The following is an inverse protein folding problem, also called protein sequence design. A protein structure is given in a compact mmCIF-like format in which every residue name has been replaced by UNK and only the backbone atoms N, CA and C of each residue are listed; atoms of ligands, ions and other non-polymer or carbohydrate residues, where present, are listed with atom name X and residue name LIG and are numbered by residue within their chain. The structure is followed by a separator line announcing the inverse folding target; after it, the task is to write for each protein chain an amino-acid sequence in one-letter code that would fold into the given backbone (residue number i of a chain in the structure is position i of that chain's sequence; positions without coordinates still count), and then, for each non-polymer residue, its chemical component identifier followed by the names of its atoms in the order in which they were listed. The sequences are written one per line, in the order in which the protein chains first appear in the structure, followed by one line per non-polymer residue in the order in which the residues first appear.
data_IF_878428521592
#
_entry.id   IF_878428521592
#
_cell.length_a   1.000
_cell.length_b   1.000
_cell.length_c   1.000
_cell.angle_alpha   90.00
_cell.angle_beta   90.00
_cell.angle_gamma   90.00
#
_symmetry.space_group_name_H-M   'P 1'
#
loop_
_entity.id
_entity.type
_entity.pdbx_description
1 polymer ?
#
# COMPACT_ATOMS: atom_id res chain seq x y z
N UNK A 1 22.35 -15.56 21.27
CA UNK A 1 21.72 -14.59 21.10
C UNK A 1 21.80 -15.18 19.11
N UNK A 2 21.07 -14.60 18.71
CA UNK A 2 20.73 -15.20 17.25
C UNK A 2 20.39 -14.30 16.20
N UNK A 3 21.05 -14.10 15.38
CA UNK A 3 20.34 -12.89 14.07
C UNK A 3 20.49 -13.92 12.84
N UNK A 4 19.35 -13.58 12.24
CA UNK A 4 19.35 -14.32 10.85
C UNK A 4 19.15 -12.57 9.94
N UNK A 5 19.91 -13.43 8.46
CA UNK A 5 20.29 -12.36 7.86
C UNK A 5 20.14 -12.82 6.22
N UNK A 6 19.74 -12.30 5.28
CA UNK A 6 18.75 -12.68 3.99
C UNK A 6 18.13 -11.96 3.52
N UNK A 7 17.81 -12.19 1.64
CA UNK A 7 17.26 -12.24 0.80
C UNK A 7 16.18 -13.18 0.67
N UNK A 8 15.14 -13.54 1.51
CA UNK A 8 14.46 -14.53 1.45
C UNK A 8 13.43 -14.56 0.12
N UNK A 9 13.08 -15.26 -1.06
CA UNK A 9 12.20 -14.89 -1.96
C UNK A 9 11.10 -14.32 -1.63
N UNK A 10 10.75 -13.76 -2.32
CA UNK A 10 9.36 -12.89 -2.38
C UNK A 10 8.22 -14.00 -2.39
N UNK A 11 7.77 -14.42 -3.31
CA UNK A 11 6.28 -15.22 -3.56
C UNK A 11 5.13 -14.40 -3.83
N UNK A 12 4.48 -14.85 -4.14
CA UNK A 12 3.60 -14.37 -4.36
C UNK A 12 2.65 -13.80 -3.62
N UNK A 13 2.37 -12.01 -3.67
CA UNK A 13 2.32 -11.04 -2.76
C UNK A 13 2.97 -10.79 -1.15
N UNK A 14 4.13 -11.04 -1.46
CA UNK A 14 5.20 -11.61 -0.36
C UNK A 14 4.97 -12.19 0.57
N UNK A 15 3.94 -13.41 0.27
CA UNK A 15 3.35 -14.36 0.98
C UNK A 15 5.20 -15.64 1.77
N UNK A 16 5.85 -15.44 0.65
CA UNK A 16 6.94 -16.22 0.85
C UNK A 16 7.73 -15.62 2.05
N UNK A 17 7.96 -14.39 1.77
CA UNK A 17 8.93 -13.53 2.38
C UNK A 17 8.35 -13.55 3.91
N UNK A 18 7.27 -13.53 3.98
CA UNK A 18 6.42 -13.04 5.40
C UNK A 18 6.37 -14.16 6.24
N UNK A 19 6.69 -16.10 5.79
CA UNK A 19 6.76 -17.16 6.17
C UNK A 19 7.71 -16.86 6.40
N UNK A 20 9.16 -17.04 5.38
CA UNK A 20 10.70 -17.02 6.34
C UNK A 20 10.87 -16.13 7.31
N UNK A 21 10.19 -14.89 7.28
CA UNK A 21 10.49 -13.97 8.75
C UNK A 21 9.63 -14.63 9.85
N UNK A 22 8.27 -14.59 9.87
CA UNK A 22 7.69 -15.71 10.80
C UNK A 22 8.51 -17.08 11.42
N UNK A 23 8.95 -17.73 10.65
CA UNK A 23 9.80 -18.86 10.92
C UNK A 23 11.61 -18.26 11.52
N UNK A 24 11.97 -17.58 11.14
CA UNK A 24 13.18 -16.53 11.81
C UNK A 24 13.21 -16.17 12.85
N UNK A 25 11.51 -15.31 12.93
CA UNK A 25 11.40 -14.81 14.74
C UNK A 25 10.70 -16.10 15.57
N UNK A 26 11.12 -17.28 15.42
CA UNK A 26 10.52 -18.52 16.46
C UNK A 26 12.19 -18.26 17.40
N UNK A 27 13.25 -18.49 16.48
CA UNK A 27 14.23 -18.53 17.22
C UNK A 27 15.66 -17.34 17.54
N UNK A 28 15.61 -16.52 16.52
CA UNK A 28 16.06 -15.11 15.88
C UNK A 28 15.76 -14.29 16.89
N UNK A 29 16.73 -13.69 18.01
CA UNK A 29 16.27 -12.20 18.25
C UNK A 29 16.73 -11.00 17.44
N UNK A 30 17.27 -11.13 16.18
CA UNK A 30 17.34 -10.12 15.51
C UNK A 30 17.11 -10.81 13.76
N UNK A 31 16.09 -9.98 13.04
CA UNK A 31 16.13 -10.37 11.48
C UNK A 31 16.32 -9.16 10.51
N UNK A 32 17.55 -9.56 9.73
CA UNK A 32 17.51 -8.56 9.13
C UNK A 32 16.96 -8.72 7.28
N UNK A 33 16.43 -8.85 7.03
CA UNK A 33 15.87 -9.10 5.02
C UNK A 33 15.82 -8.05 4.15
N UNK A 34 16.27 -8.46 3.18
CA UNK A 34 15.66 -7.84 2.20
C UNK A 34 14.10 -8.20 1.72
N UNK A 35 13.32 -7.35 1.59
CA UNK A 35 11.87 -7.86 1.68
C UNK A 35 11.58 -6.75 0.46
N UNK A 36 10.15 -7.34 0.16
CA UNK A 36 9.58 -6.50 -1.35
C UNK A 36 8.88 -5.27 -0.57
N UNK A 37 8.62 -4.50 -1.45
CA UNK A 37 7.40 -3.10 -1.24
C UNK A 37 6.39 -3.46 -0.15
N UNK A 38 6.10 -4.18 -0.32
CA UNK A 38 4.28 -4.79 0.48
C UNK A 38 4.79 -4.70 1.58
N UNK A 39 6.10 -4.79 2.64
CA UNK A 39 6.31 -4.86 3.53
C UNK A 39 6.16 -3.19 4.25
N UNK A 40 6.49 -1.89 3.24
CA UNK A 40 6.32 -0.72 3.86
C UNK A 40 4.51 -0.27 3.66
N UNK A 41 4.10 -1.18 2.87
CA UNK A 41 2.44 -0.40 3.31
C UNK A 41 1.75 -0.68 4.26
N UNK A 42 0.99 0.55 4.43
CA UNK A 42 -0.24 0.47 5.76
C UNK A 42 -1.17 0.02 5.45
N UNK A 43 -1.23 -0.42 4.43
CA UNK A 43 -2.50 -0.77 4.31
C UNK A 43 -3.38 -1.86 4.45
N UNK A 44 -5.36 -2.29 4.63
CA UNK A 44 -5.23 -3.85 4.90
C UNK A 44 -4.85 -4.63 4.20
N UNK A 45 -4.03 -5.81 4.64
CA UNK A 45 -3.58 -6.93 4.43
C UNK A 45 -2.03 -6.73 4.03
N UNK A 46 -1.60 -5.66 4.62
CA UNK A 46 0.19 -5.33 4.52
C UNK A 46 0.45 -6.89 5.30
N UNK A 47 1.96 -7.47 4.67
CA UNK A 47 2.89 -8.74 5.38
C UNK A 47 3.19 -8.02 6.36
N UNK A 48 3.65 -6.63 6.44
CA UNK A 48 4.02 -6.00 7.50
C UNK A 48 3.42 -6.46 9.52
N UNK A 49 2.08 -6.13 8.98
CA UNK A 49 1.25 -6.15 10.59
C UNK A 49 1.05 -7.82 10.36
N UNK A 50 1.04 -8.91 9.73
CA UNK A 50 0.98 -10.23 9.79
C UNK A 50 2.29 -11.03 10.53
N UNK A 51 3.54 -10.26 10.99
CA UNK A 51 4.63 -10.78 11.44
C UNK A 51 4.70 -10.97 12.74
N UNK A 52 4.38 -11.95 12.90
CA UNK A 52 4.57 -12.76 14.53
C UNK A 52 5.48 -13.06 15.40
N UNK A 53 6.10 -12.42 16.24
CA UNK A 53 7.46 -12.91 17.21
C UNK A 53 7.96 -11.74 17.08
N UNK A 54 7.94 -10.70 15.90
CA UNK A 54 8.92 -9.85 15.74
C UNK A 54 8.46 -8.41 15.58
N UNK A 55 9.52 -7.27 16.40
CA UNK A 55 8.69 -5.75 16.23
C UNK A 55 9.37 -5.35 15.16
N UNK A 56 9.23 -4.52 14.40
CA UNK A 56 9.91 -3.41 13.04
C UNK A 56 10.67 -2.58 14.23
N UNK A 57 12.24 -2.48 13.78
CA UNK A 57 12.88 -1.62 14.25
C UNK A 57 13.76 -0.32 13.72
N UNK A 58 13.95 -1.14 12.11
CA UNK A 58 14.08 0.17 11.07
C UNK A 58 13.47 -0.51 9.71
N UNK A 59 13.32 0.25 8.66
CA UNK A 59 13.56 0.03 7.90
C UNK A 59 13.59 1.16 6.29
N UNK A 60 14.87 0.62 6.00
CA UNK A 60 15.24 1.55 4.34
C UNK A 60 15.15 0.80 2.96
N UNK A 61 14.24 1.69 1.76
CA UNK A 61 14.61 1.33 0.74
C UNK A 61 16.03 1.45 0.60
N UNK A 62 16.13 0.24 -0.42
CA UNK A 62 17.36 -0.04 -1.12
C UNK A 62 17.61 0.72 -2.84
N UNK A 63 18.92 1.09 -2.95
CA UNK A 63 19.10 1.65 -4.02
C UNK A 63 18.46 0.92 -5.62
N UNK A 64 18.22 1.46 -6.51
CA UNK A 64 17.64 0.71 -7.61
C UNK A 64 18.20 0.24 -8.35
N UNK A 65 19.90 0.38 -7.93
CA UNK A 65 21.13 -0.78 -9.16
C UNK A 65 21.53 -1.76 -7.63
N UNK A 66 20.87 -2.47 -6.81
CA UNK A 66 21.53 -3.15 -5.85
C UNK A 66 20.94 -4.55 -6.33
N UNK A 67 20.36 -5.11 -7.38
CA UNK A 67 20.36 -6.45 -7.87
C UNK A 67 20.82 -6.23 -9.82
N UNK A 68 21.75 -7.55 -9.27
CA UNK A 68 22.30 -8.18 -10.90
C UNK A 68 21.18 -9.47 -11.22
N UNK A 69 21.32 -9.42 -12.17
CA UNK A 69 20.54 -10.93 -13.32
C UNK A 69 21.77 -11.84 -13.29
N UNK A 70 21.70 -12.57 -13.91
CA UNK A 70 22.34 -13.98 -14.29
C UNK A 70 23.15 -13.33 -14.87
N UNK A 71 23.42 -12.69 -15.90
CA UNK A 71 24.31 -12.18 -16.92
C UNK A 71 25.35 -10.80 -16.28
N UNK A 72 25.05 -10.57 -14.77
CA UNK A 72 25.49 -9.49 -14.37
C UNK A 72 24.85 -7.83 -14.42
N UNK A 73 23.51 -8.09 -15.41
CA UNK A 73 23.16 -6.81 -16.16
C UNK A 73 22.75 -6.30 -14.54
N UNK A 74 22.09 -5.07 -14.07
CA UNK A 74 21.60 -4.48 -13.62
C UNK A 74 19.99 -4.51 -13.48
N UNK A 75 18.90 -5.28 -12.53
CA UNK A 75 17.92 -5.54 -12.30
C UNK A 75 17.34 -3.98 -11.22
N UNK A 76 16.30 -3.55 -11.85
CA UNK A 76 15.67 -2.54 -11.09
C UNK A 76 14.53 -3.22 -10.73
N UNK A 77 14.54 -3.37 -9.37
CA UNK A 77 13.78 -3.58 -8.10
C UNK A 77 13.52 -3.22 -7.13
N UNK A 78 12.30 -2.36 -6.56
CA UNK A 78 12.55 -1.83 -5.60
C UNK A 78 12.21 -2.65 -4.28
N UNK A 79 12.98 -2.80 -3.61
CA UNK A 79 13.22 -3.56 -2.20
C UNK A 79 13.40 -2.78 -1.30
N UNK A 80 13.11 -3.26 0.51
CA UNK A 80 13.82 -2.47 1.35
C UNK A 80 14.29 -3.78 1.86
N UNK A 81 15.61 -2.82 2.66
CA UNK A 81 16.38 -3.72 3.83
C UNK A 81 15.51 -3.31 5.45
N UNK A 82 14.85 -4.58 6.17
CA UNK A 82 14.20 -3.94 7.47
C UNK A 82 14.64 -5.07 8.50
N UNK A 83 15.17 -4.45 9.68
CA UNK A 83 15.27 -4.84 10.53
C UNK A 83 14.06 -5.40 11.64
N UNK A 84 13.78 -6.20 12.34
CA UNK A 84 13.24 -6.59 13.08
C UNK A 84 13.42 -7.04 14.23
N UNK A 85 12.96 -7.03 15.69
CA UNK A 85 13.63 -7.51 17.02
C UNK A 85 13.25 -8.20 17.40
N UNK A 86 12.74 -9.65 17.96
CA UNK A 86 11.92 -10.53 19.03
C UNK A 86 11.14 -9.50 19.30
N UNK A 87 9.87 -9.51 19.47
CA UNK A 87 9.33 -8.60 19.95
C UNK A 87 7.44 -9.11 19.90
N UNK A 88 6.61 -7.97 20.19
CA UNK A 88 5.37 -7.70 19.68
C UNK A 88 4.81 -6.89 18.60
N UNK A 89 4.73 -7.19 17.50
CA UNK A 89 4.43 -6.34 16.14
C UNK A 89 3.30 -5.60 16.88
N UNK A 90 3.22 -4.42 17.07
CA UNK A 90 1.75 -3.52 17.70
C UNK A 90 1.49 -2.66 16.25
N UNK A 91 0.16 -2.66 15.71
CA UNK A 91 -0.30 -1.93 14.99
C UNK A 91 -0.74 -0.25 15.89
N UNK A 92 -0.08 0.46 15.15
CA UNK A 92 -0.31 1.77 15.44
C UNK A 92 -2.32 2.06 15.27
N UNK A 93 -2.67 2.71 16.21
CA UNK A 93 -3.92 3.02 15.92
C UNK A 93 -4.30 4.05 14.95
N UNK A 94 -5.19 3.68 13.72
CA UNK A 94 -5.38 4.79 12.48
C UNK A 94 -6.59 5.34 12.71
N UNK A 95 -6.38 6.46 12.70
CA UNK A 95 -7.65 7.90 12.56
C UNK A 95 -8.18 7.49 11.64
N UNK A 96 -9.83 7.84 11.93
CA UNK A 96 -10.53 7.41 10.57
C UNK A 96 -11.17 8.70 10.34
N UNK A 97 -11.58 8.13 9.04
CA UNK A 97 -12.87 9.60 8.79
C UNK A 97 -14.20 8.60 8.05
N UNK A 98 -14.09 7.83 8.68
CA UNK A 98 -15.77 6.66 8.21
C UNK A 98 -16.96 7.46 8.02
N UNK A 99 -17.25 8.94 8.73
CA UNK A 99 -18.05 10.17 8.71
C UNK A 99 -17.90 10.73 7.60
N UNK A 100 -16.99 10.90 7.37
CA UNK A 100 -16.85 11.88 6.06
C UNK A 100 -16.67 11.10 4.82
N UNK A 101 -16.51 10.01 4.45
CA UNK A 101 -16.04 9.82 3.14
C UNK A 101 -16.80 8.29 3.09
N UNK A 102 -17.56 7.20 2.51
CA UNK A 102 -17.60 5.53 2.03
C UNK A 102 -16.44 5.84 0.76
N UNK A 103 -15.52 4.59 0.76
CA UNK A 103 -14.83 4.41 -0.33
C UNK A 103 -15.00 2.74 -0.29
N UNK A 104 -15.50 2.10 -1.56
CA UNK A 104 -15.51 0.78 -2.23
C UNK A 104 -14.58 0.26 -3.86
N UNK A 105 -14.05 -0.64 -3.96
CA UNK A 105 -13.15 -1.05 -5.24
C UNK A 105 -14.03 -1.14 -6.10
N UNK A 106 -14.15 -0.83 -7.12
CA UNK A 106 -14.43 -0.75 -8.59
C UNK A 106 -13.80 -1.83 -9.42
N UNK A 107 -14.04 -2.46 -10.04
CA UNK A 107 -12.98 -3.23 -10.72
C UNK A 107 -14.14 -4.02 -11.80
N UNK A 108 -13.82 -4.26 -13.38
CA UNK A 108 -14.73 -4.32 -14.19
C UNK A 108 -14.07 -5.51 -14.92
N UNK A 109 -12.47 -5.84 -14.75
CA UNK A 109 -12.17 -6.86 -15.62
C UNK A 109 -12.28 -8.11 -15.22
N UNK A 110 -12.80 -9.20 -16.22
CA UNK A 110 -13.54 -10.31 -16.47
C UNK A 110 -13.16 -11.28 -14.82
N UNK A 111 -11.86 -11.32 -14.72
CA UNK A 111 -11.17 -12.40 -13.62
C UNK A 111 -11.39 -11.66 -11.62
N UNK A 112 -11.84 -10.53 -11.95
CA UNK A 112 -12.41 -9.83 -10.64
C UNK A 112 -13.41 -9.01 -10.29
N UNK A 113 -14.57 -8.86 -11.28
CA UNK A 113 -15.84 -8.27 -11.41
C UNK A 113 -15.77 -7.60 -9.84
N UNK A 114 -16.33 -6.69 -9.60
CA UNK A 114 -17.06 -5.80 -7.82
C UNK A 114 -16.94 -4.72 -8.22
N UNK A 115 -17.99 -4.15 -7.02
CA UNK A 115 -18.65 -2.87 -6.97
C UNK A 115 -19.33 -2.12 -8.30
N UNK A 116 -19.58 -2.82 -9.37
CA UNK A 116 -20.77 -2.40 -10.35
C UNK A 116 -21.74 -1.92 -9.98
N UNK A 117 -22.23 -2.81 -9.14
CA UNK A 117 -23.56 -2.56 -8.66
C UNK A 117 -23.84 -0.85 -7.88
N UNK A 118 -22.56 -0.71 -7.50
CA UNK A 118 -22.51 0.58 -6.41
C UNK A 118 -22.30 1.56 -7.29
N UNK A 119 -21.96 1.64 -8.27
CA UNK A 119 -21.25 2.97 -9.14
C UNK A 119 -21.69 3.97 -9.50
N UNK A 120 -23.22 3.66 -9.28
CA UNK A 120 -23.88 4.73 -9.24
C UNK A 120 -24.52 5.74 -7.97
N UNK A 121 -23.81 5.22 -6.80
CA UNK A 121 -23.65 5.56 -5.63
C UNK A 121 -22.48 6.59 -5.49
N UNK A 122 -21.53 6.15 -6.25
CA UNK A 122 -20.42 7.13 -6.49
C UNK A 122 -20.50 8.84 -6.67
N UNK A 123 -19.91 9.31 -5.61
CA UNK A 123 -19.78 10.90 -6.45
C UNK A 123 -19.04 11.30 -7.35
N UNK A 124 -17.66 10.38 -6.99
CA UNK A 124 -15.97 10.23 -7.82
C UNK A 124 -15.58 9.11 -7.67
N UNK A 125 -14.70 8.84 -8.69
CA UNK A 125 -13.58 7.68 -8.72
C UNK A 125 -12.50 8.04 -8.66
N UNK A 126 -11.17 7.27 -8.17
CA UNK A 126 -9.76 7.53 -8.49
C UNK A 126 -9.12 6.03 -8.62
N UNK A 127 -8.70 6.51 -9.61
CA UNK A 127 -7.45 5.22 -10.35
C UNK A 127 -6.89 4.83 -9.05
N UNK A 128 -6.05 3.38 -9.13
CA UNK A 128 -5.54 2.53 -8.46
C UNK A 128 -4.17 2.90 -9.16
N UNK A 129 -3.84 2.46 -9.79
CA UNK A 129 -1.86 2.48 -10.39
C UNK A 129 -2.23 3.43 -11.11
N UNK A 130 -0.75 3.84 -11.28
CA UNK A 130 -0.26 4.70 -12.09
C UNK A 130 1.28 4.81 -12.22
N UNK A 131 2.14 5.24 -13.46
CA UNK A 131 3.27 5.33 -13.58
C UNK A 131 3.80 6.80 -13.54
N UNK A 132 3.52 7.80 -14.61
CA UNK A 132 4.45 8.62 -14.42
C UNK A 132 3.13 10.27 -14.22
N UNK A 133 2.43 10.31 -14.11
CA UNK A 133 0.96 10.66 -14.13
C UNK A 133 0.09 9.97 -12.79
N UNK A 134 0.25 11.20 -11.59
CA UNK A 134 -0.98 10.99 -10.88
C UNK A 134 -2.16 11.24 -11.49
N UNK A 135 -3.70 10.00 -11.00
CA UNK A 135 -4.47 10.32 -11.23
C UNK A 135 -5.53 11.34 -10.94
N UNK A 136 -6.42 12.18 -11.74
CA UNK A 136 -7.31 12.72 -11.39
C UNK A 136 -8.68 12.09 -10.52
N UNK A 137 -9.30 12.85 -10.53
CA UNK A 137 -10.48 12.87 -9.50
C UNK A 137 -11.80 12.74 -10.67
N UNK A 138 -12.36 11.56 -10.89
CA UNK A 138 -13.40 11.84 -12.28
C UNK A 138 -14.74 11.25 -12.03
N UNK A 139 -15.28 11.82 -12.54
CA UNK A 139 -17.24 11.39 -12.16
C UNK A 139 -17.26 10.52 -12.63
N UNK A 140 -17.13 9.82 -14.18
CA UNK A 140 -17.33 8.35 -14.85
C UNK A 140 -16.66 7.60 -14.76
N UNK A 141 -16.71 6.58 -14.07
CA UNK A 141 -15.25 5.24 -14.00
C UNK A 141 -15.10 5.01 -15.45
N UNK A 142 -15.69 5.04 -16.16
CA UNK A 142 -14.97 5.16 -17.79
C UNK A 142 -13.70 6.17 -18.27
N UNK A 143 -13.28 7.06 -17.25
CA UNK A 143 -12.28 7.43 -17.74
C UNK A 143 -11.08 6.83 -17.02
N UNK A 144 -12.13 5.77 -15.88
CA UNK A 144 -10.53 5.12 -14.86
C UNK A 144 -9.62 4.62 -16.08
N UNK A 145 -8.64 4.61 -15.99
CA UNK A 145 -7.50 3.54 -16.44
C UNK A 145 -7.56 2.40 -15.82
N UNK A 146 -7.30 1.32 -16.65
CA UNK A 146 -7.03 -0.03 -16.10
C UNK A 146 -8.40 -0.98 -15.55
N UNK A 147 -9.35 -0.07 -15.56
CA UNK A 147 -10.67 -0.89 -15.54
C UNK A 147 -10.41 -1.09 -13.89
N UNK A 148 -9.69 -0.67 -13.18
CA UNK A 148 -9.49 -1.04 -11.82
C UNK A 148 -9.50 0.76 -10.86
N UNK A 149 -10.53 0.73 -10.04
CA UNK A 149 -10.51 2.03 -9.12
C UNK A 149 -11.30 2.23 -8.06
N UNK A 150 -11.03 3.01 -7.40
CA UNK A 150 -12.34 3.61 -5.92
C UNK A 150 -13.29 4.38 -6.14
N UNK A 151 -14.65 3.97 -6.11
CA UNK A 151 -15.44 5.00 -5.83
C UNK A 151 -15.91 5.66 -4.19
N UNK A 152 -16.18 6.70 -4.17
CA UNK A 152 -15.89 7.67 -3.43
C UNK A 152 -17.23 8.55 -3.17
N UNK A 153 -17.63 8.05 -2.06
CA UNK A 153 -19.05 8.71 -1.57
C UNK A 153 -18.88 9.63 -0.45
N UNK A 154 -18.86 11.07 -1.05
CA UNK A 154 -18.66 12.42 0.36
C UNK A 154 -20.19 12.08 0.99
N UNK A 155 -19.95 11.80 2.31
CA UNK A 155 -21.11 12.08 3.84
C UNK A 155 -21.05 13.48 4.14
N UNK A 156 -20.00 14.47 4.56
CA UNK A 156 -20.09 15.59 4.59
C UNK A 156 -18.90 16.65 4.50
N UNK A 157 -19.35 17.96 4.11
CA UNK A 157 -18.35 19.23 3.60
C UNK A 157 -18.04 18.98 1.88
N UNK A 158 -19.08 18.56 1.16
CA UNK A 158 -18.70 17.83 -0.14
C UNK A 158 -17.61 19.01 -1.00
N UNK A 159 -17.87 20.31 -1.00
CA UNK A 159 -17.02 21.17 -1.62
C UNK A 159 -15.56 21.42 -1.11
N UNK A 160 -15.11 20.75 0.24
CA UNK A 160 -14.43 21.27 1.24
C UNK A 160 -13.49 20.03 0.57
N UNK A 161 -14.04 18.58 0.80
CA UNK A 161 -13.53 17.43 0.39
C UNK A 161 -13.07 17.32 -0.91
N UNK A 162 -13.99 17.35 -1.95
CA UNK A 162 -13.77 17.56 -3.36
C UNK A 162 -12.29 18.26 -3.42
N UNK A 163 -12.66 19.67 -3.05
CA UNK A 163 -11.32 20.60 -3.45
C UNK A 163 -9.80 20.22 -2.52
N UNK A 164 -10.11 19.16 -1.54
CA UNK A 164 -8.89 18.50 -1.10
C UNK A 164 -8.87 17.46 -1.58
N UNK A 165 -9.58 16.71 -2.53
CA UNK A 165 -8.94 15.21 -3.10
C UNK A 165 -8.02 15.84 -4.52
N UNK A 166 -8.91 16.90 -5.05
CA UNK A 166 -8.24 17.49 -6.52
C UNK A 166 -7.34 17.96 -6.01
N UNK A 167 -6.46 18.51 -5.14
CA UNK A 167 -5.22 18.64 -5.15
C UNK A 167 -4.32 18.56 -4.29
N UNK A 168 -4.75 17.06 -4.16
CA UNK A 168 -3.60 16.09 -3.04
C UNK A 168 -2.93 15.90 -4.19
N UNK A 169 -1.51 15.70 -3.58
CA UNK A 169 -0.43 15.49 -4.30
C UNK A 169 -0.42 13.38 -4.02
N UNK A 170 -1.67 13.00 -4.89
CA UNK A 170 -0.85 11.64 -5.01
C UNK A 170 0.40 10.47 -4.97
N UNK A 171 1.62 10.93 -5.67
CA UNK A 171 2.55 11.20 -5.35
C UNK A 171 3.14 10.92 -3.65
N UNK A 172 2.75 11.34 -2.88
CA UNK A 172 2.84 11.54 -1.45
C UNK A 172 2.05 10.53 -1.12
N UNK A 173 0.85 10.46 -1.42
CA UNK A 173 -0.26 9.09 -0.91
C UNK A 173 -0.31 7.97 -2.36
N UNK A 174 0.49 7.58 -2.24
CA UNK A 174 1.10 6.21 -2.59
C UNK A 174 2.28 5.18 -2.56
N UNK A 175 1.82 3.95 -2.50
CA UNK A 175 3.30 3.07 -2.13
C UNK A 175 3.69 2.74 -3.98
N UNK A 176 5.12 2.94 -4.40
CA UNK A 176 5.78 2.56 -5.27
C UNK A 176 6.10 1.30 -4.98
N UNK A 177 5.50 0.19 -6.34
CA UNK A 177 5.48 -1.03 -6.19
C UNK A 177 7.16 -1.17 -6.56
N UNK A 178 7.26 -3.00 -7.01
CA UNK A 178 8.76 -3.38 -7.77
C UNK A 178 9.09 -2.85 -8.59
N UNK A 179 7.83 -3.24 -9.63
CA UNK A 179 8.15 -2.94 -10.81
C UNK A 179 7.64 -1.06 -11.60
N UNK A 180 8.26 -0.53 -10.31
CA UNK A 180 8.38 1.18 -10.79
C UNK A 180 7.03 1.95 -10.83
N UNK A 181 5.63 1.34 -11.07
CA UNK A 181 4.30 1.58 -10.68
C UNK A 181 4.19 1.93 -9.44
N UNK A 182 2.93 2.86 -9.30
CA UNK A 182 2.31 3.55 -8.11
C UNK A 182 1.32 2.77 -7.93
N UNK A 183 0.92 2.56 -6.73
CA UNK A 183 -0.51 2.13 -5.97
C UNK A 183 -0.82 3.13 -5.15
N UNK A 184 -2.06 3.63 -5.01
CA UNK A 184 -3.11 4.19 -4.28
C UNK A 184 -3.95 3.21 -3.74
N UNK A 185 -3.96 3.17 -2.60
CA UNK A 185 -5.05 2.49 -1.94
C UNK A 185 -5.98 3.26 -1.10
N UNK A 186 -7.19 2.50 -0.62
CA UNK A 186 -8.18 3.12 0.25
C UNK A 186 -7.58 3.77 1.54
N UNK A 187 -6.48 2.88 1.61
CA UNK A 187 -5.76 3.48 2.98
C UNK A 187 -4.95 5.19 2.52
N UNK A 188 -4.48 5.18 1.67
CA UNK A 188 -3.60 6.18 0.98
C UNK A 188 -4.87 7.78 0.76
N UNK A 189 -6.18 6.91 0.24
CA UNK A 189 -6.93 8.05 -0.01
C UNK A 189 -7.52 8.31 1.32
N UNK A 190 -8.04 7.48 2.57
CA UNK A 190 -8.09 8.15 3.81
C UNK A 190 -7.27 9.06 4.95
N UNK A 191 -6.06 8.86 4.56
CA UNK A 191 -4.79 9.10 4.91
C UNK A 191 -5.20 10.84 4.48
N UNK A 192 -4.89 11.23 3.15
CA UNK A 192 -5.45 12.05 2.86
C UNK A 192 -6.18 13.06 3.45
N UNK A 193 -7.79 12.75 3.56
CA UNK A 193 -8.38 13.08 4.53
C UNK A 193 -8.13 13.28 5.63
N UNK A 194 -7.43 12.24 6.35
CA UNK A 194 -7.46 12.94 7.77
C UNK A 194 -6.11 13.60 8.17
N UNK A 195 -5.20 13.64 7.16
CA UNK A 195 -3.79 14.75 6.80
C UNK A 195 -5.07 15.94 6.56
N UNK A 196 -5.39 15.89 5.91
CA UNK A 196 -6.38 17.47 5.48
C UNK A 196 -7.38 18.05 6.51
N UNK A 197 -7.32 17.17 7.89
CA UNK A 197 -8.29 17.31 9.04
C UNK A 197 -9.90 17.04 9.11
N UNK A 198 -10.00 16.30 8.33
CA UNK A 198 -11.47 15.43 8.31
C UNK A 198 -10.92 13.74 9.01
N UNK A 199 -11.33 13.87 10.43
CA UNK A 199 -11.09 13.20 11.11
C UNK A 199 -12.81 13.05 11.77
N UNK A 200 -12.54 11.99 12.33
CA UNK A 200 -13.71 11.02 13.32
C UNK A 200 -13.46 11.48 14.44
N UNK A 201 -14.26 11.84 15.21
CA UNK A 201 -14.28 12.54 16.41
C UNK A 201 -13.91 11.15 17.57
#
# INVERSE_FOLDING_TARGET
QYAVMGNPPFGYRAWLALAFLNQSAIFADYIGFILPMAFQSDGKGSPKYRVRGAELISSKQLPSNAFVDINGNTVKLNTLWQIWRRGVNRMQAVKTCNNWIDLFTVDTRKERLCGQERMEEADYFLQRTFYNEPPQLVRNFSEVRYACGYGIIIKKERNKIEHLLNNTNWNRYSNLAVHNCRHISMYHIRQAIVDGGFVDA
#
